data_IF_580648966479
#
_entry.id   IF_580648966479
#
_cell.length_a   1.000
_cell.length_b   1.000
_cell.length_c   1.000
_cell.angle_alpha   90.00
_cell.angle_beta   90.00
_cell.angle_gamma   90.00
#
_symmetry.space_group_name_H-M   'P 1'
#
loop_
_entity.id
_entity.type
_entity.pdbx_description
1 polymer ?
#
# COMPACT_ATOMS: atom_id res chain seq x y z
N UNK A 1 9.35 5.81 -9.45
CA UNK A 1 9.15 4.48 -10.35
C UNK A 1 9.60 3.40 -8.88
N UNK A 2 10.58 3.59 -8.27
CA UNK A 2 11.11 2.86 -6.64
C UNK A 2 9.83 2.11 -6.32
N UNK A 3 8.96 3.63 -5.46
CA UNK A 3 8.00 2.58 -4.53
C UNK A 3 7.02 1.75 -5.63
N UNK A 4 6.63 1.92 -6.98
CA UNK A 4 5.82 1.38 -7.82
C UNK A 4 6.59 -0.22 -7.90
N UNK A 5 7.80 -0.54 -8.29
CA UNK A 5 8.49 -1.38 -8.16
C UNK A 5 8.34 -2.14 -7.09
N UNK A 6 8.64 -1.67 -5.97
CA UNK A 6 8.50 -2.07 -4.34
C UNK A 6 6.99 -2.90 -4.36
N UNK A 7 5.65 -1.79 -5.23
CA UNK A 7 4.51 -2.97 -4.76
C UNK A 7 4.35 -3.56 -5.95
N UNK A 8 4.42 -3.81 -6.92
CA UNK A 8 4.72 -4.72 -7.77
C UNK A 8 5.35 -6.19 -7.52
N UNK A 9 6.16 -6.41 -6.77
CA UNK A 9 6.23 -7.55 -5.81
C UNK A 9 5.90 -8.28 -4.58
N UNK A 10 4.76 -7.06 -4.16
CA UNK A 10 3.62 -7.55 -2.89
C UNK A 10 3.03 -8.34 -3.79
N UNK A 11 2.01 -7.86 -5.21
CA UNK A 11 1.33 -8.63 -6.32
C UNK A 11 1.62 -9.07 -7.27
N UNK A 12 2.22 -10.61 -7.02
CA UNK A 12 2.90 -11.83 -7.68
C UNK A 12 1.26 -12.38 -8.26
N UNK A 13 0.11 -13.20 -7.58
CA UNK A 13 -0.94 -13.52 -7.72
C UNK A 13 -2.09 -12.70 -7.44
N UNK A 14 -3.61 -13.32 -8.12
CA UNK A 14 -4.73 -12.90 -8.02
C UNK A 14 -4.78 -13.18 -6.53
N UNK A 15 -4.35 -14.12 -5.84
CA UNK A 15 -5.06 -14.25 -4.15
C UNK A 15 -4.17 -13.44 -3.54
N UNK A 16 -3.37 -12.71 -3.88
CA UNK A 16 -2.23 -12.01 -2.99
C UNK A 16 -2.99 -11.08 -2.08
N UNK A 17 -2.39 -11.05 -1.01
CA UNK A 17 -2.92 -10.18 -0.24
C UNK A 17 -1.59 -9.16 0.87
N UNK A 18 -1.92 -8.01 0.63
CA UNK A 18 -0.75 -7.56 1.10
C UNK A 18 -0.98 -5.52 1.30
N UNK A 19 -0.10 -5.12 2.28
CA UNK A 19 -0.32 -3.42 2.59
C UNK A 19 0.64 -2.92 1.96
N UNK A 20 0.69 -1.81 1.45
CA UNK A 20 2.08 -1.07 1.04
C UNK A 20 1.99 -0.06 2.15
N UNK A 21 2.53 0.76 2.92
CA UNK A 21 2.80 1.49 3.83
C UNK A 21 4.11 2.22 3.67
N UNK A 22 3.70 3.54 3.15
CA UNK A 22 4.66 4.93 3.29
C UNK A 22 5.06 5.58 4.76
N UNK A 23 5.87 5.33 5.44
CA UNK A 23 5.93 6.28 6.95
C UNK A 23 7.18 7.01 6.81
N UNK A 24 6.90 7.97 5.96
CA UNK A 24 7.30 9.64 5.45
C UNK A 24 6.43 10.02 5.41
N UNK A 25 6.04 11.24 6.46
CA UNK A 25 5.17 11.96 6.71
C UNK A 25 5.11 13.51 5.53
N UNK A 26 6.73 13.36 4.71
CA UNK A 26 6.59 14.52 3.11
C UNK A 26 5.54 14.13 2.61
N UNK A 27 4.80 12.63 2.95
CA UNK A 27 3.98 12.35 1.01
C UNK A 27 2.76 13.21 1.72
N UNK A 28 2.11 13.36 2.84
CA UNK A 28 1.38 14.09 3.09
C UNK A 28 0.87 15.55 2.59
N UNK A 29 1.98 16.04 2.20
CA UNK A 29 2.05 17.26 1.89
C UNK A 29 3.10 17.48 0.33
N UNK A 30 3.31 16.86 0.12
CA UNK A 30 4.43 16.74 -0.93
C UNK A 30 3.41 16.93 -1.89
N UNK A 31 4.44 17.74 -3.11
CA UNK A 31 3.67 18.40 -4.75
C UNK A 31 3.11 16.77 -4.99
N UNK A 32 4.48 15.74 -5.12
CA UNK A 32 4.63 14.78 -6.20
C UNK A 32 3.58 13.99 -5.54
N UNK A 33 2.71 13.81 -4.44
CA UNK A 33 1.73 12.68 -3.48
C UNK A 33 1.12 12.36 -4.90
N UNK A 34 0.68 13.34 -5.63
CA UNK A 34 -0.58 12.86 -6.80
C UNK A 34 0.06 11.69 -8.10
N UNK A 35 1.37 12.09 -8.46
CA UNK A 35 2.30 11.47 -8.78
C UNK A 35 3.08 10.00 -8.84
N UNK A 36 3.10 9.84 -6.93
CA UNK A 36 3.25 8.48 -6.45
C UNK A 36 1.78 7.74 -6.43
N UNK A 37 0.96 8.25 -6.07
CA UNK A 37 -0.42 7.77 -5.90
C UNK A 37 -0.71 6.83 -6.79
N UNK A 38 -0.58 7.66 -7.98
CA UNK A 38 -0.93 7.53 -9.61
C UNK A 38 -0.40 6.00 -10.17
N UNK A 39 1.16 5.78 -9.79
CA UNK A 39 2.10 5.36 -10.25
C UNK A 39 1.55 3.69 -9.42
N UNK A 40 0.60 3.44 -8.58
CA UNK A 40 0.71 2.48 -7.98
C UNK A 40 -0.36 1.42 -8.60
N UNK A 41 -0.68 0.24 -8.15
CA UNK A 41 -1.83 -0.50 -8.63
C UNK A 41 -2.98 0.12 -7.95
N UNK A 42 -4.54 0.29 -8.23
CA UNK A 42 -5.44 0.55 -7.73
C UNK A 42 -5.15 -0.33 -6.09
N UNK A 43 -5.18 0.30 -5.30
CA UNK A 43 -5.22 -0.01 -3.80
C UNK A 43 -6.57 1.12 -2.94
N UNK A 44 -6.77 0.07 -1.78
CA UNK A 44 -7.41 1.04 -0.85
C UNK A 44 -6.47 1.97 -0.94
N UNK A 45 -6.49 3.10 0.09
CA UNK A 45 -6.06 4.04 0.88
C UNK A 45 -6.84 4.59 2.07
N UNK A 46 -5.45 4.30 2.73
CA UNK A 46 -5.80 4.52 4.54
C UNK A 46 -4.67 5.18 4.95
N UNK A 47 -5.28 6.34 6.13
CA UNK A 47 -4.39 6.72 6.64
C UNK A 47 -4.28 6.16 8.43
N UNK A 48 -5.09 5.85 8.65
CA UNK A 48 -5.09 4.47 9.83
C UNK A 48 -4.59 3.81 9.79
N UNK A 49 -3.33 3.53 10.89
CA UNK A 49 -2.52 1.88 10.82
C UNK A 49 -3.44 1.27 11.37
N UNK A 50 -4.26 1.54 11.75
CA UNK A 50 -5.28 -0.18 13.14
C UNK A 50 -5.71 -1.19 11.97
N UNK A 51 -6.38 -0.07 10.62
CA UNK A 51 -7.12 -0.13 9.60
C UNK A 51 -6.30 -1.18 8.46
N UNK A 52 -4.54 -1.22 8.59
CA UNK A 52 -3.77 -1.81 7.74
C UNK A 52 -3.77 -2.74 8.59
N UNK A 53 -3.49 -2.78 10.16
CA UNK A 53 -3.10 -4.07 10.67
C UNK A 53 -4.23 -5.05 10.68
N UNK A 54 -5.80 -5.11 11.14
CA UNK A 54 -6.33 -5.24 10.97
C UNK A 54 -6.57 -5.69 9.43
N UNK A 55 -6.56 -5.60 8.43
CA UNK A 55 -6.55 -5.99 6.91
C UNK A 55 -5.45 -6.98 6.92
N UNK A 56 -4.33 -7.13 7.76
CA UNK A 56 -3.40 -7.87 7.70
C UNK A 56 -3.86 -9.32 8.57
N UNK A 57 -4.09 -8.55 9.84
CA UNK A 57 -4.88 -9.93 10.41
C UNK A 57 -5.98 -10.96 10.19
N UNK A 58 -6.96 -10.38 9.30
CA UNK A 58 -7.79 -10.80 8.45
C UNK A 58 -7.20 -11.68 7.30
N UNK A 59 -6.23 -11.14 6.95
CA UNK A 59 -5.79 -11.96 5.93
C UNK A 59 -5.14 -13.32 6.06
N UNK A 60 -3.95 -13.03 7.15
CA UNK A 60 -3.29 -14.46 7.66
C UNK A 60 -4.24 -15.27 8.10
N UNK A 61 -5.69 -14.94 8.43
CA UNK A 61 -6.57 -15.52 9.01
C UNK A 61 -7.49 -16.52 8.21
N UNK A 62 -6.93 -16.30 6.85
CA UNK A 62 -7.26 -16.94 5.71
C UNK A 62 -6.80 -17.90 5.06
N UNK A 63 -5.72 -18.24 5.62
CA UNK A 63 -4.39 -18.94 4.79
C UNK A 63 -4.50 -20.20 5.37
#
# INVERSE_FOLDING_TARGET
LALAQGTGRLIRSHDDRGVVAVLDRRLATARYRNVLLEAMPPLRRVVDGDVAREFLARAVARG
#
